data_IF_816154205810
#
_entry.id   IF_816154205810
#
_cell.length_a   1.000
_cell.length_b   1.000
_cell.length_c   1.000
_cell.angle_alpha   90.00
_cell.angle_beta   90.00
_cell.angle_gamma   90.00
#
_symmetry.space_group_name_H-M   'P 1'
#
loop_
_entity.id
_entity.type
_entity.pdbx_description
1 polymer ?
#
# COMPACT_ATOMS: atom_id res chain seq x y z
N UNK A 1 6.58 13.29 2.23
CA UNK A 1 6.73 11.76 3.31
C UNK A 1 8.89 11.77 3.79
N UNK A 2 8.56 11.37 4.96
CA UNK A 2 10.24 11.12 5.38
C UNK A 2 10.62 9.95 4.52
N UNK A 3 11.54 10.14 4.40
CA UNK A 3 12.16 8.88 3.78
C UNK A 3 13.36 8.25 4.45
N UNK A 4 12.95 6.85 5.09
CA UNK A 4 14.26 5.97 5.12
C UNK A 4 15.39 5.81 4.07
N UNK A 5 16.67 5.42 4.94
CA UNK A 5 17.79 5.15 4.16
C UNK A 5 17.38 3.78 2.75
N UNK A 6 16.62 2.67 3.57
CA UNK A 6 16.13 1.53 2.64
C UNK A 6 15.19 1.56 1.92
N UNK A 7 14.65 3.42 1.95
CA UNK A 7 13.56 3.21 1.02
C UNK A 7 13.57 3.65 -0.66
N UNK A 8 13.26 2.53 -1.18
CA UNK A 8 13.08 2.75 -2.80
C UNK A 8 12.41 3.36 -3.29
N UNK A 9 12.29 4.06 -4.34
CA UNK A 9 11.66 5.19 -5.07
C UNK A 9 10.34 3.98 -5.51
N UNK A 10 10.46 2.50 -6.15
CA UNK A 10 9.40 1.90 -6.39
C UNK A 10 8.39 2.16 -5.02
N UNK A 11 9.04 1.86 -3.60
CA UNK A 11 8.37 1.77 -2.58
C UNK A 11 7.57 2.46 -1.97
N UNK A 12 8.46 3.77 -2.76
CA UNK A 12 8.03 5.38 -2.36
C UNK A 12 6.57 5.31 -3.04
N UNK A 13 6.81 4.76 -4.81
CA UNK A 13 5.80 5.09 -5.70
C UNK A 13 4.41 4.46 -5.26
N UNK A 14 4.50 3.43 -4.05
CA UNK A 14 3.30 2.45 -4.05
C UNK A 14 2.63 3.03 -2.74
N UNK A 15 3.66 3.47 -1.77
CA UNK A 15 2.91 4.43 -1.05
C UNK A 15 2.13 5.06 -1.39
N UNK A 16 2.36 6.44 -2.30
CA UNK A 16 1.81 7.11 -2.68
C UNK A 16 0.93 6.72 -3.51
N UNK A 17 0.48 5.84 -4.02
CA UNK A 17 -0.47 4.78 -4.80
C UNK A 17 -1.82 4.80 -3.88
N UNK A 18 -1.21 3.89 -2.43
CA UNK A 18 -1.88 3.51 -1.22
C UNK A 18 -2.78 5.01 -0.66
N UNK A 19 -1.54 5.92 -0.73
CA UNK A 19 -2.57 6.85 -0.55
C UNK A 19 -3.72 6.86 -1.61
N UNK A 20 -3.34 7.64 -2.26
CA UNK A 20 -4.35 8.04 -3.68
C UNK A 20 -5.74 7.12 -3.74
N UNK A 21 -4.84 5.48 -3.63
CA UNK A 21 -6.48 4.58 -3.45
C UNK A 21 -7.21 4.75 -2.94
N UNK A 22 -6.89 5.76 -1.25
CA UNK A 22 -7.94 5.51 -0.27
C UNK A 22 -8.22 6.69 0.30
N UNK A 23 -7.57 7.56 -0.23
CA UNK A 23 -8.19 9.27 0.00
C UNK A 23 -9.44 9.89 -0.26
N UNK A 24 -10.52 8.50 -0.84
CA UNK A 24 -12.02 8.60 -1.38
C UNK A 24 -12.55 8.38 0.28
N UNK A 25 -12.15 7.78 0.88
CA UNK A 25 -12.29 7.44 2.29
C UNK A 25 -12.67 8.50 3.67
N UNK A 26 -11.57 8.96 3.35
CA UNK A 26 -11.75 10.75 4.07
C UNK A 26 -13.39 11.21 3.88
N UNK A 27 -14.03 10.72 2.72
CA UNK A 27 -15.31 11.14 2.90
C UNK A 27 -16.49 10.31 3.24
N UNK A 28 -16.02 9.17 4.00
CA UNK A 28 -16.85 8.77 4.42
C UNK A 28 -16.78 8.07 5.47
N UNK A 29 -15.84 8.81 6.33
CA UNK A 29 -15.51 8.89 7.57
C UNK A 29 -14.69 9.62 8.52
N UNK A 30 -15.47 10.38 9.64
CA UNK A 30 -14.85 11.03 10.17
C UNK A 30 -13.20 10.62 10.97
N UNK A 31 -11.83 11.22 10.20
CA UNK A 31 -10.55 10.54 10.85
C UNK A 31 -9.48 11.33 9.73
N UNK A 32 -8.53 10.50 9.85
CA UNK A 32 -7.09 10.77 9.06
C UNK A 32 -6.78 9.74 8.63
N UNK A 33 -6.19 9.78 7.64
CA UNK A 33 -5.36 9.19 6.51
C UNK A 33 -4.11 9.79 6.62
N UNK A 34 -2.94 8.66 7.16
CA UNK A 34 -1.76 9.38 7.21
C UNK A 34 -0.72 8.32 7.26
N UNK A 35 0.40 8.80 6.50
CA UNK A 35 1.60 7.95 6.35
C UNK A 35 2.64 7.83 8.05
N UNK A 36 2.51 6.41 7.69
CA UNK A 36 3.38 6.05 9.11
C UNK A 36 4.74 5.87 9.21
N UNK A 37 5.41 5.54 10.06
CA UNK A 37 6.85 5.43 9.73
C UNK A 37 7.25 4.22 8.89
N UNK A 38 6.53 2.92 8.47
CA UNK A 38 6.63 2.18 7.98
C UNK A 38 7.64 1.16 8.04
N UNK A 39 8.90 0.60 7.49
CA UNK A 39 9.94 -0.05 7.45
C UNK A 39 10.92 0.83 8.63
N UNK A 40 10.82 1.45 8.82
CA UNK A 40 11.30 2.51 9.58
C UNK A 40 11.16 2.00 11.16
N UNK A 41 10.43 1.43 11.29
CA UNK A 41 9.01 0.77 13.20
C UNK A 41 9.40 -0.14 12.76
N UNK A 42 9.45 -1.12 13.37
CA UNK A 42 8.71 -2.51 13.61
C UNK A 42 7.29 -2.19 13.72
N UNK A 43 6.30 -2.93 13.13
CA UNK A 43 4.62 -2.86 13.60
C UNK A 43 4.24 -1.68 13.99
N UNK A 44 4.69 -1.00 12.62
CA UNK A 44 3.81 1.13 12.38
C UNK A 44 3.44 0.14 10.90
N UNK A 45 2.32 0.69 10.65
CA UNK A 45 1.82 0.46 9.11
C UNK A 45 2.17 1.69 8.05
N UNK A 46 2.83 1.19 6.70
CA UNK A 46 2.74 2.63 6.01
C UNK A 46 2.47 3.54 5.92
N UNK A 47 0.80 3.01 5.96
CA UNK A 47 -0.01 4.39 6.19
C UNK A 47 -1.35 3.58 7.05
N UNK A 48 -1.71 4.97 8.16
CA UNK A 48 -3.06 4.59 8.56
C UNK A 48 -4.30 5.21 8.24
N UNK A 49 -5.30 5.21 8.24
CA UNK A 49 -6.84 5.35 8.61
C UNK A 49 -6.90 5.13 9.98
N UNK A 50 -7.25 6.70 10.91
CA UNK A 50 -7.86 6.20 12.16
C UNK A 50 -8.77 7.47 12.32
N UNK A 51 -10.01 6.88 12.81
CA UNK A 51 -10.97 7.88 13.30
C UNK A 51 -10.10 8.74 14.57
N UNK A 52 -11.24 9.82 15.27
CA UNK A 52 -10.38 10.72 15.95
C UNK A 52 -10.27 10.36 17.53
N UNK A 53 -10.93 8.68 17.63
CA UNK A 53 -10.57 8.11 18.78
C UNK A 53 -9.36 7.73 18.82
N UNK A 54 -8.70 7.19 18.11
CA UNK A 54 -7.73 6.34 17.56
C UNK A 54 -7.34 5.20 17.00
N UNK A 55 -9.10 4.59 16.55
CA UNK A 55 -9.05 3.10 15.98
C UNK A 55 -8.53 3.32 15.39
N UNK A 56 -7.62 1.83 14.68
CA UNK A 56 -7.39 2.03 13.24
C UNK A 56 -8.03 1.27 12.48
N UNK A 57 -9.05 1.87 11.50
CA UNK A 57 -10.21 1.46 10.90
C UNK A 57 -9.24 0.77 9.64
N UNK A 58 -8.51 1.40 9.16
CA UNK A 58 -7.16 0.57 7.89
C UNK A 58 -6.21 0.38 8.23
N UNK A 59 -5.37 -0.48 8.19
CA UNK A 59 -3.27 -0.72 8.25
C UNK A 59 -3.25 -1.24 7.02
N UNK A 60 -2.59 -0.18 6.76
CA UNK A 60 -2.04 -0.32 5.06
C UNK A 60 -0.64 -0.24 4.88
N UNK A 61 -0.22 -1.30 4.15
CA UNK A 61 1.08 -2.10 4.14
C UNK A 61 1.59 -1.70 2.78
N UNK A 62 2.62 -1.62 2.28
CA UNK A 62 3.31 -1.58 0.98
C UNK A 62 4.33 -2.73 1.05
N UNK A 63 4.39 -3.76 -0.21
CA UNK A 63 5.43 -5.12 -0.17
C UNK A 63 5.26 -6.27 0.23
N UNK A 64 6.14 -6.98 1.10
CA UNK A 64 6.18 -8.54 1.22
C UNK A 64 6.58 -8.93 2.63
N UNK A 65 5.68 -8.91 3.51
CA UNK A 65 5.65 -8.53 4.83
C UNK A 65 5.86 -10.24 5.29
N UNK A 66 6.14 -10.94 6.32
CA UNK A 66 5.73 -12.27 6.48
C UNK A 66 4.41 -12.33 7.49
N UNK A 67 4.03 -13.67 7.74
CA UNK A 67 2.72 -13.78 8.29
C UNK A 67 2.89 -13.84 9.68
N UNK A 68 3.79 -13.01 10.60
CA UNK A 68 4.13 -12.88 11.84
C UNK A 68 3.28 -11.50 11.64
N UNK A 69 3.92 -10.04 11.03
CA UNK A 69 3.51 -9.04 10.79
C UNK A 69 2.30 -8.97 10.10
N UNK A 70 1.62 -9.53 8.96
CA UNK A 70 0.66 -9.59 8.37
C UNK A 70 -0.46 -10.13 9.93
N UNK A 71 -0.25 -11.25 10.63
CA UNK A 71 -1.40 -11.49 11.74
C UNK A 71 -1.27 -10.05 12.92
N UNK A 72 -0.42 -9.80 13.25
CA UNK A 72 0.07 -8.20 14.02
C UNK A 72 -0.93 -6.94 13.73
N UNK A 73 -0.75 -6.81 12.42
CA UNK A 73 -1.75 -6.10 12.02
C UNK A 73 -3.20 -6.41 11.58
N UNK A 74 -3.24 -7.83 11.80
CA UNK A 74 -4.93 -7.62 11.80
C UNK A 74 -5.73 -7.80 12.88
N UNK A 75 -4.72 -7.72 13.80
CA UNK A 75 -5.34 -7.59 15.31
C UNK A 75 -5.31 -6.22 16.00
N UNK A 76 -5.13 -5.33 14.83
CA UNK A 76 -4.79 -4.04 15.55
C UNK A 76 -5.37 -3.15 14.36
N UNK A 77 -6.74 -3.33 13.67
CA UNK A 77 -6.99 -2.30 12.97
C UNK A 77 -8.08 -3.51 12.18
N UNK A 78 -9.58 -3.12 12.07
CA UNK A 78 -10.28 -3.22 11.08
C UNK A 78 -10.48 -3.79 9.62
N UNK A 79 -9.67 -3.63 8.88
CA UNK A 79 -8.98 -3.75 8.09
C UNK A 79 -7.27 -3.56 7.33
N UNK A 80 -7.07 -4.89 7.30
CA UNK A 80 -5.67 -4.66 6.77
C UNK A 80 -5.66 -4.40 5.06
N UNK A 81 -4.82 -3.63 4.56
CA UNK A 81 -4.71 -3.73 3.05
C UNK A 81 -3.38 -3.68 2.77
N UNK A 82 -2.71 -4.75 2.16
CA UNK A 82 -1.55 -4.99 1.24
C UNK A 82 -1.61 -5.46 0.26
N UNK A 83 -0.63 -3.87 -0.20
CA UNK A 83 -0.32 -3.92 -1.48
C UNK A 83 0.84 -4.55 -2.01
N UNK A 84 1.79 -5.78 -2.01
CA UNK A 84 2.66 -6.36 -2.82
C UNK A 84 3.09 -6.03 -4.31
N UNK A 85 4.73 -5.35 -4.43
CA UNK A 85 4.92 -5.27 -5.84
C UNK A 85 6.20 -6.22 -5.73
N UNK A 86 6.75 -6.31 -6.94
CA UNK A 86 7.75 -6.42 -7.43
C UNK A 86 8.23 -8.28 -7.72
N UNK A 87 9.14 -8.49 -9.10
CA UNK A 87 8.86 -9.67 -9.43
C UNK A 87 8.65 -10.62 -8.58
N UNK A 88 9.32 -10.82 -7.65
CA UNK A 88 9.11 -12.14 -6.79
C UNK A 88 7.85 -11.87 -6.08
N UNK A 89 6.94 -11.35 -5.87
CA UNK A 89 5.20 -11.41 -5.30
C UNK A 89 4.81 -13.02 -5.58
N UNK A 90 4.83 -13.49 -6.71
CA UNK A 90 4.38 -14.60 -6.77
C UNK A 90 5.20 -15.95 -6.22
N UNK A 91 6.20 -16.04 -6.05
CA UNK A 91 6.95 -16.76 -4.99
C UNK A 91 6.70 -16.42 -3.42
N UNK A 92 6.47 -15.22 -2.91
CA UNK A 92 6.27 -14.85 -1.84
C UNK A 92 4.65 -15.50 -1.58
N UNK A 93 3.83 -14.88 -2.24
CA UNK A 93 2.65 -15.32 -1.91
C UNK A 93 2.14 -16.90 -2.01
N UNK A 94 3.06 -17.61 -2.59
CA UNK A 94 2.58 -19.50 -2.54
C UNK A 94 3.26 -20.08 -1.21
N UNK A 95 3.91 -18.74 -0.22
CA UNK A 95 4.70 -19.20 1.09
C UNK A 95 3.72 -18.62 1.88
N UNK A 96 3.05 -17.33 1.78
CA UNK A 96 2.59 -16.59 2.82
C UNK A 96 1.11 -16.73 3.08
N UNK A 97 0.48 -16.85 1.64
CA UNK A 97 -1.05 -16.70 1.18
C UNK A 97 -1.42 -17.82 2.27
N UNK A 98 -0.97 -18.95 1.92
CA UNK A 98 -1.61 -20.34 3.11
C UNK A 98 -1.53 -20.12 4.24
N UNK A 99 -0.91 -19.29 4.67
CA UNK A 99 -0.43 -18.96 6.66
C UNK A 99 -1.70 -17.91 6.75
N UNK A 100 -1.92 -17.08 6.12
CA UNK A 100 -3.06 -15.72 6.43
C UNK A 100 -4.06 -15.94 5.78
N UNK A 101 -4.57 -16.82 5.28
CA UNK A 101 -5.92 -17.35 4.31
C UNK A 101 -7.13 -17.06 5.69
N UNK A 102 -6.66 -17.36 6.89
CA UNK A 102 -7.54 -17.28 8.00
C UNK A 102 -7.74 -16.27 8.40
N UNK A 103 -6.98 -15.01 7.96
CA UNK A 103 -7.24 -13.58 8.55
C UNK A 103 -8.34 -13.12 7.40
N UNK A 104 -9.82 -12.51 8.19
CA UNK A 104 -10.51 -12.23 7.70
C UNK A 104 -10.58 -10.77 7.32
N UNK A 105 -9.93 -9.85 7.77
CA UNK A 105 -10.10 -8.77 7.58
C UNK A 105 -8.82 -7.96 6.90
N UNK A 106 -8.25 -9.24 6.34
CA UNK A 106 -6.96 -8.87 5.30
C UNK A 106 -7.18 -9.09 3.75
N UNK A 107 -6.74 -8.00 3.25
CA UNK A 107 -6.88 -7.91 1.71
C UNK A 107 -5.67 -7.63 1.16
N UNK A 108 -5.35 -8.24 -0.19
CA UNK A 108 -4.28 -8.35 -0.60
C UNK A 108 -4.17 -8.09 -2.01
N UNK A 109 -3.86 -6.95 -2.53
CA UNK A 109 -3.91 -6.66 -3.91
C UNK A 109 -2.72 -6.06 -4.98
N UNK A 110 -2.24 -6.67 -5.47
CA UNK A 110 -0.85 -7.05 -6.07
C UNK A 110 -0.64 -5.65 -7.01
N UNK A 111 0.25 -4.80 -6.86
CA UNK A 111 0.63 -3.72 -7.88
C UNK A 111 1.15 -4.13 -9.37
N UNK A 112 1.02 -4.19 -10.50
CA UNK A 112 2.01 -4.70 -11.60
C UNK A 112 3.27 -3.92 -11.37
N UNK A 113 4.62 -4.79 -11.54
CA UNK A 113 5.54 -4.49 -10.76
C UNK A 113 5.97 -3.29 -12.39
N UNK A 114 6.09 -3.95 -13.52
CA UNK A 114 6.27 -3.21 -14.34
C UNK A 114 5.61 -1.37 -14.50
N UNK A 115 4.38 -1.27 -14.23
CA UNK A 115 4.07 0.23 -14.14
C UNK A 115 5.14 0.57 -12.78
N UNK A 116 4.91 -0.26 -11.61
CA UNK A 116 5.75 0.69 -10.06
C UNK A 116 7.32 1.18 -11.10
N UNK A 117 7.94 0.14 -11.99
CA UNK A 117 9.28 0.53 -11.88
C UNK A 117 9.11 1.75 -13.19
N UNK A 118 8.46 1.85 -14.29
CA UNK A 118 8.12 2.97 -14.99
C UNK A 118 8.04 4.32 -14.10
N UNK A 119 6.44 4.29 -12.85
CA UNK A 119 6.51 5.13 -12.28
C UNK A 119 8.05 6.20 -11.66
N UNK A 120 8.76 4.67 -11.10
CA UNK A 120 9.66 5.11 -10.24
C UNK A 120 10.77 5.68 -10.53
N UNK A 121 11.22 5.94 -12.05
CA UNK A 121 12.45 6.50 -13.27
C UNK A 121 12.37 8.17 -12.91
N UNK A 122 10.76 8.82 -12.31
CA UNK A 122 11.23 10.51 -11.79
C UNK A 122 10.66 10.91 -10.99
N UNK A 123 10.95 9.98 -9.78
CA UNK A 123 11.04 10.20 -7.91
C UNK A 123 12.19 11.26 -8.30
N UNK A 124 11.88 12.37 -7.79
CA UNK A 124 12.88 13.74 -7.18
C UNK A 124 12.06 14.13 -5.38
N UNK A 125 13.25 14.95 -4.90
CA UNK A 125 12.44 15.07 -3.74
C UNK A 125 11.01 15.42 -3.43
N UNK A 126 10.65 17.07 -4.92
CA UNK A 126 9.77 17.22 -5.25
C UNK A 126 8.58 16.57 -5.60
N UNK A 127 7.65 16.55 -5.70
CA UNK A 127 7.23 15.05 -6.27
C UNK A 127 5.72 15.68 -6.61
N UNK A 128 5.16 15.81 -7.40
CA UNK A 128 3.54 15.51 -7.82
C UNK A 128 3.16 14.27 -8.49
N UNK A 129 2.00 14.06 -7.58
CA UNK A 129 1.24 12.71 -7.53
C UNK A 129 -0.08 12.60 -8.18
N UNK A 130 -0.50 12.20 -9.00
CA UNK A 130 -1.93 11.93 -9.52
C UNK A 130 -2.92 10.85 -9.59
N UNK A 131 -3.79 9.79 -8.79
CA UNK A 131 -4.00 9.36 -8.81
C UNK A 131 -6.20 9.01 -9.59
N UNK A 132 -5.84 8.23 -10.81
CA UNK A 132 -7.40 8.08 -11.18
C UNK A 132 -7.92 6.39 -11.76
N UNK A 133 -9.10 6.53 -10.44
CA UNK A 133 -9.81 5.13 -10.99
C UNK A 133 -10.16 5.18 -11.81
N UNK A 134 -10.81 4.31 -12.81
CA UNK A 134 -11.75 4.20 -13.58
C UNK A 134 -12.28 2.50 -14.00
N UNK A 135 -13.29 1.65 -13.50
CA UNK A 135 -13.69 0.20 -13.38
C UNK A 135 -12.96 -0.41 -12.83
N UNK A 136 -12.25 -0.28 -11.55
CA UNK A 136 -11.61 -0.72 -11.52
C UNK A 136 -9.69 -0.79 -12.00
N UNK A 137 -9.80 -0.01 -13.14
CA UNK A 137 -8.47 0.45 -13.91
C UNK A 137 -7.80 1.95 -13.04
N UNK A 138 -6.44 1.59 -13.17
CA UNK A 138 -5.65 2.60 -12.41
C UNK A 138 -5.06 3.63 -13.32
N UNK A 139 -4.76 4.74 -13.13
CA UNK A 139 -3.93 5.57 -13.79
C UNK A 139 -3.42 6.34 -12.80
N UNK A 140 -1.98 6.30 -13.10
CA UNK A 140 -1.51 7.19 -11.60
C UNK A 140 -0.08 7.83 -12.80
N UNK A 141 -0.12 9.57 -11.96
CA UNK A 141 1.26 10.27 -12.97
C UNK A 141 1.72 10.82 -11.75
N UNK A 142 3.60 10.59 -12.28
CA UNK A 142 4.28 10.29 -10.93
C UNK A 142 5.45 11.62 -12.07
N UNK A 143 5.83 12.72 -12.03
CA UNK A 143 6.95 13.72 -12.03
C UNK A 143 6.44 13.66 -13.76
N UNK A 144 5.45 14.09 -14.39
CA UNK A 144 5.09 13.71 -15.68
C UNK A 144 5.22 12.13 -16.53
N UNK A 145 5.18 11.18 -15.77
CA UNK A 145 5.36 9.84 -16.61
C UNK A 145 3.93 9.55 -15.57
N UNK A 146 3.15 8.69 -16.66
CA UNK A 146 1.69 8.29 -16.69
C UNK A 146 1.80 6.63 -16.73
N UNK A 147 1.39 5.76 -15.41
CA UNK A 147 1.14 4.12 -16.18
C UNK A 147 -0.41 3.78 -15.63
N UNK A 148 -1.05 2.97 -16.66
CA UNK A 148 -1.92 2.60 -16.45
C UNK A 148 -2.10 1.22 -16.48
N UNK A 149 -2.95 0.39 -15.45
CA UNK A 149 -2.66 -0.70 -14.95
C UNK A 149 -4.15 -1.55 -14.38
N UNK A 150 -4.44 -2.71 -14.17
CA UNK A 150 -4.99 -3.07 -12.88
C UNK A 150 -4.60 -3.54 -12.36
N UNK A 151 -4.85 -3.61 -11.00
CA UNK A 151 -4.31 -4.12 -9.32
C UNK A 151 -4.85 -5.54 -9.38
N UNK A 152 -4.34 -6.55 -9.32
CA UNK A 152 -4.64 -7.99 -9.25
C UNK A 152 -5.19 -8.18 -7.65
N UNK A 153 -6.32 -8.70 -7.29
CA UNK A 153 -6.39 -9.18 -6.07
C UNK A 153 -5.67 -10.64 -5.91
N UNK A 154 -5.17 -11.49 -4.72
CA UNK A 154 -4.46 -11.95 -4.49
C UNK A 154 -5.63 -13.04 -3.38
N UNK A 155 -6.08 -14.31 -4.03
CA UNK A 155 -6.68 -15.23 -3.19
C UNK A 155 -5.49 -16.37 -2.70
#
# INVERSE_FOLDING_TARGET
>A
MARHPSETDERMVVRLLAFGLRAHRLGDVDGELAFGAGLSTPGVPDLRLADYTGRILEWINVGQPDERALGKAASQAEQVLLFPFAAGVATWWRTVGPKVAGLPNLSVVQIPHPAVQQLAQTVDRRISAQVMVIEGQVTMTVGGVDATFTPEPLE
#
